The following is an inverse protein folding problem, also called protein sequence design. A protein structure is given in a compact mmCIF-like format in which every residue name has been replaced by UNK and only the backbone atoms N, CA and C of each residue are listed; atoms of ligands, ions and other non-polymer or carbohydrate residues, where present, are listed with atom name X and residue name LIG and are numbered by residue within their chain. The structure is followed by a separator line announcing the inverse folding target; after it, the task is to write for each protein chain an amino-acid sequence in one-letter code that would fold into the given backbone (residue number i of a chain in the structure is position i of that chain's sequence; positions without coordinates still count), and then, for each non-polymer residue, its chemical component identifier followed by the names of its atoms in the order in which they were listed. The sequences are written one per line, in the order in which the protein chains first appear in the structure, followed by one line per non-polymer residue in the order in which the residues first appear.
data_IF_438240848226
#
_entry.id   IF_438240848226
#
_cell.length_a   1.000
_cell.length_b   1.000
_cell.length_c   1.000
_cell.angle_alpha   90.00
_cell.angle_beta   90.00
_cell.angle_gamma   90.00
#
_symmetry.space_group_name_H-M   'P 1'
#
loop_
_entity.id
_entity.type
_entity.pdbx_description
1 polymer ?
#
# COMPACT_ATOMS: atom_id res chain seq x y z
N UNK A 1 24.79 29.85 -32.32
CA UNK A 1 24.53 29.84 -31.04
C UNK A 1 22.98 28.92 -31.21
N UNK A 2 23.65 27.92 -30.17
CA UNK A 2 22.00 26.69 -30.39
C UNK A 2 21.02 27.16 -29.60
N UNK A 3 20.03 27.39 -30.04
CA UNK A 3 18.49 28.11 -29.27
C UNK A 3 18.25 27.16 -28.42
N UNK A 4 18.48 27.86 -27.26
CA UNK A 4 17.76 27.08 -25.72
C UNK A 4 16.38 27.58 -25.76
N UNK A 5 15.58 26.64 -25.41
CA UNK A 5 14.55 26.80 -24.77
C UNK A 5 14.56 27.46 -23.51
N UNK A 6 13.32 29.01 -23.26
CA UNK A 6 13.17 29.31 -22.13
C UNK A 6 12.92 28.28 -20.86
N UNK A 7 13.31 28.41 -20.21
CA UNK A 7 13.19 27.50 -18.75
C UNK A 7 12.22 26.85 -18.42
N UNK A 8 10.97 27.69 -18.57
CA UNK A 8 9.12 27.02 -18.38
C UNK A 8 8.77 26.08 -19.05
N UNK A 9 9.04 26.21 -20.41
CA UNK A 9 8.57 25.25 -21.33
C UNK A 9 9.55 24.01 -21.00
N UNK A 10 10.64 23.92 -21.31
CA UNK A 10 11.82 23.04 -20.73
C UNK A 10 11.19 22.61 -19.60
N UNK A 11 10.76 23.40 -18.64
CA UNK A 11 10.16 22.47 -17.27
C UNK A 11 8.89 21.59 -17.11
N UNK A 12 8.20 22.06 -18.37
CA UNK A 12 6.58 21.61 -19.03
C UNK A 12 6.90 20.22 -19.47
N UNK A 13 7.78 19.96 -20.41
CA UNK A 13 8.17 19.24 -21.49
C UNK A 13 9.11 18.23 -20.45
N UNK A 14 10.11 17.88 -19.58
CA UNK A 14 10.24 17.48 -18.46
C UNK A 14 9.14 16.57 -17.55
N UNK A 15 8.38 17.99 -16.86
CA UNK A 15 7.58 16.84 -16.46
C UNK A 15 6.52 16.20 -17.11
N UNK A 16 6.29 16.63 -18.87
CA UNK A 16 5.47 15.03 -19.50
C UNK A 16 6.12 14.52 -19.90
N UNK A 17 7.37 14.69 -20.01
CA UNK A 17 8.29 13.01 -20.15
C UNK A 17 8.79 12.60 -19.32
N UNK A 18 8.29 12.70 -18.07
CA UNK A 18 8.65 12.21 -16.84
C UNK A 18 7.81 10.85 -16.27
N UNK A 19 8.28 9.39 -16.31
CA UNK A 19 7.83 8.39 -16.19
C UNK A 19 6.24 8.42 -15.45
N UNK A 20 5.27 7.98 -15.33
CA UNK A 20 4.34 8.19 -14.81
C UNK A 20 4.39 7.79 -13.48
N UNK A 21 3.83 8.49 -12.42
CA UNK A 21 3.06 8.23 -10.66
C UNK A 21 2.71 6.90 -10.73
N UNK A 22 2.99 5.51 -11.12
CA UNK A 22 2.65 4.32 -10.92
C UNK A 22 3.59 3.83 -10.49
N UNK A 23 3.57 2.56 -9.43
CA UNK A 23 4.37 2.13 -8.73
C UNK A 23 5.28 1.35 -9.35
N UNK A 24 5.02 0.73 -10.53
CA UNK A 24 6.33 -0.42 -11.18
C UNK A 24 6.82 0.78 -11.96
N UNK A 25 6.70 2.10 -12.26
CA UNK A 25 7.38 2.73 -12.94
C UNK A 25 7.96 3.75 -11.91
N UNK A 26 7.52 3.57 -10.38
CA UNK A 26 8.69 4.56 -9.71
C UNK A 26 9.75 5.11 -10.29
N UNK A 27 10.05 3.68 -9.84
CA UNK A 27 11.67 3.28 -9.94
C UNK A 27 12.52 4.32 -11.09
N UNK A 28 11.76 3.84 -12.37
CA UNK A 28 12.00 4.91 -13.75
C UNK A 28 11.98 6.41 -13.44
N UNK A 29 10.86 7.39 -12.64
CA UNK A 29 10.76 7.86 -12.28
C UNK A 29 11.63 8.83 -11.30
N UNK A 30 12.19 8.05 -10.73
CA UNK A 30 12.91 8.46 -9.86
C UNK A 30 14.95 8.84 -10.30
N UNK A 31 14.85 6.96 -11.05
CA UNK A 31 16.06 7.22 -12.07
C UNK A 31 16.10 8.50 -12.95
N UNK A 32 15.15 8.96 -13.52
CA UNK A 32 14.57 10.00 -14.18
C UNK A 32 15.40 11.16 -13.90
N UNK A 33 14.15 11.71 -11.95
CA UNK A 33 15.11 13.00 -11.85
C UNK A 33 16.14 13.01 -11.40
N UNK A 34 16.92 11.68 -11.24
CA UNK A 34 18.49 11.67 -11.03
C UNK A 34 18.83 12.03 -12.05
N UNK A 35 18.86 11.43 -13.22
CA UNK A 35 19.77 11.77 -14.60
C UNK A 35 19.20 13.11 -14.53
N UNK A 36 18.08 14.04 -14.75
CA UNK A 36 17.96 15.46 -14.78
C UNK A 36 18.52 16.23 -14.00
N UNK A 37 18.59 15.49 -13.05
CA UNK A 37 19.47 16.59 -11.85
C UNK A 37 20.76 16.91 -12.06
N UNK A 38 21.37 15.30 -12.84
CA UNK A 38 23.21 15.75 -13.06
C UNK A 38 23.07 16.63 -14.05
N UNK A 39 22.24 16.22 -15.45
CA UNK A 39 22.34 17.28 -16.72
C UNK A 39 22.49 18.58 -16.77
N UNK A 40 21.48 19.40 -16.10
CA UNK A 40 21.89 21.02 -16.01
C UNK A 40 21.53 21.74 -15.09
N UNK A 41 22.30 22.53 -14.25
CA UNK A 41 22.26 23.18 -13.01
C UNK A 41 20.86 23.93 -13.03
N UNK A 42 20.39 24.32 -13.75
CA UNK A 42 18.87 25.08 -14.27
C UNK A 42 17.81 24.25 -13.80
N UNK A 43 17.96 23.11 -13.97
CA UNK A 43 16.67 22.09 -13.86
C UNK A 43 17.18 21.26 -12.00
N UNK A 44 18.11 21.48 -12.18
CA UNK A 44 18.87 20.71 -10.70
C UNK A 44 17.37 20.81 -9.81
N UNK A 45 17.50 22.13 -9.30
CA UNK A 45 17.06 22.48 -8.14
C UNK A 45 15.26 22.09 -8.21
N UNK A 46 14.84 21.96 -9.64
CA UNK A 46 13.23 21.73 -9.61
C UNK A 46 13.18 19.54 -9.39
N UNK A 47 13.95 19.74 -10.29
CA UNK A 47 14.31 18.00 -9.91
C UNK A 47 14.37 17.05 -8.75
N UNK A 48 15.19 17.75 -7.98
CA UNK A 48 15.10 17.74 -6.30
C UNK A 48 14.20 17.53 -5.88
N UNK A 49 13.67 19.25 -6.44
CA UNK A 49 12.47 19.22 -5.50
C UNK A 49 11.15 18.01 -5.90
N UNK A 50 10.72 17.41 -7.02
CA UNK A 50 10.01 16.77 -7.12
C UNK A 50 10.61 15.07 -6.81
N UNK A 51 12.05 14.82 -6.61
CA UNK A 51 12.72 13.59 -5.67
C UNK A 51 11.88 13.99 -4.51
N UNK A 52 11.67 15.41 -3.46
CA UNK A 52 11.51 15.42 -2.42
C UNK A 52 10.18 15.61 -2.40
N UNK A 53 9.17 15.55 -3.33
CA UNK A 53 7.59 15.44 -3.22
C UNK A 53 7.49 13.86 -3.19
N UNK A 54 8.11 12.99 -3.22
CA UNK A 54 8.18 11.26 -3.19
C UNK A 54 9.27 10.75 -2.25
N UNK A 55 8.48 10.13 -1.21
CA UNK A 55 9.47 8.90 -0.72
C UNK A 55 8.89 7.29 -0.99
N UNK A 56 9.55 6.22 -1.35
CA UNK A 56 9.79 5.70 -2.00
C UNK A 56 10.52 4.32 -0.65
N UNK A 57 10.13 3.61 -0.58
CA UNK A 57 10.54 2.59 0.55
C UNK A 57 9.98 1.50 -0.51
N UNK A 58 11.12 0.57 -0.49
CA UNK A 58 11.12 -0.89 -0.79
C UNK A 58 12.02 -1.54 0.46
N UNK A 59 10.58 -2.10 1.01
CA UNK A 59 11.62 -3.51 2.32
C UNK A 59 12.58 -4.47 1.52
N UNK A 60 13.87 -4.07 2.44
CA UNK A 60 14.19 -5.56 2.03
C UNK A 60 14.54 -6.27 3.56
N UNK A 61 14.61 -7.57 3.79
CA UNK A 61 15.11 -8.40 4.62
C UNK A 61 16.70 -7.83 5.16
N UNK A 62 17.00 -7.32 6.25
CA UNK A 62 18.21 -7.00 6.76
C UNK A 62 18.35 -6.44 7.99
N UNK A 63 19.28 -6.80 8.47
CA UNK A 63 19.03 -6.54 10.19
C UNK A 63 19.16 -4.89 10.58
N UNK A 64 19.83 -4.30 9.67
CA UNK A 64 19.88 -2.85 9.72
C UNK A 64 18.95 -2.08 8.99
N UNK A 65 17.78 -2.43 8.49
CA UNK A 65 16.58 -1.77 7.14
C UNK A 65 16.18 -0.58 8.07
N UNK A 66 15.72 -0.94 9.34
CA UNK A 66 15.28 0.48 10.18
C UNK A 66 16.13 1.59 10.33
N UNK A 67 17.23 1.26 10.84
CA UNK A 67 18.21 2.27 10.92
C UNK A 67 18.70 3.10 9.70
N UNK A 68 18.59 1.94 8.57
CA UNK A 68 19.07 2.76 7.15
C UNK A 68 17.39 3.73 6.76
N UNK A 69 16.32 3.27 7.01
CA UNK A 69 14.72 3.70 6.44
C UNK A 69 14.93 5.33 7.10
N UNK A 70 15.46 5.11 8.90
CA UNK A 70 15.34 6.43 9.57
C UNK A 70 16.42 7.56 9.13
N UNK A 71 17.38 6.93 8.69
CA UNK A 71 18.15 7.96 8.02
C UNK A 71 18.30 8.49 6.87
N UNK A 72 17.37 7.16 5.84
CA UNK A 72 16.86 8.21 5.03
C UNK A 72 15.60 9.15 5.02
N UNK A 73 14.60 9.08 5.73
CA UNK A 73 13.79 9.84 5.99
C UNK A 73 14.72 10.87 6.53
N UNK A 74 15.26 10.89 7.80
CA UNK A 74 15.58 12.35 8.26
C UNK A 74 16.41 12.95 7.47
N UNK A 75 17.45 11.90 6.84
CA UNK A 75 18.20 13.25 5.72
C UNK A 75 17.04 13.95 4.47
N UNK A 76 16.16 12.82 3.79
CA UNK A 76 15.64 13.30 3.11
C UNK A 76 14.45 14.78 3.36
N UNK A 77 13.73 14.29 4.52
CA UNK A 77 12.88 15.33 5.07
C UNK A 77 12.96 16.25 6.10
N UNK A 78 13.79 15.96 6.89
CA UNK A 78 13.79 17.36 7.90
C UNK A 78 12.87 17.41 8.67
N UNK A 79 13.01 18.54 9.59
CA UNK A 79 11.60 18.81 10.85
C UNK A 79 10.87 19.45 9.63
N UNK A 80 11.30 20.17 9.00
CA UNK A 80 10.66 21.19 7.93
C UNK A 80 9.63 21.30 6.83
N UNK A 81 9.76 20.06 6.31
CA UNK A 81 9.09 19.30 5.16
C UNK A 81 8.20 18.70 5.41
N UNK A 82 7.07 18.81 5.32
CA UNK A 82 5.68 17.54 5.07
C UNK A 82 6.13 16.64 3.91
N UNK A 83 6.38 15.41 3.97
CA UNK A 83 6.02 14.46 2.94
C UNK A 83 4.26 14.30 2.26
N UNK A 84 4.66 14.92 1.28
CA UNK A 84 3.37 14.86 -0.03
C UNK A 84 3.04 13.35 -0.33
N UNK A 85 4.11 12.52 -0.45
CA UNK A 85 3.71 10.68 -1.52
C UNK A 85 4.30 10.16 -0.52
N UNK A 86 3.84 9.00 -0.02
CA UNK A 86 4.47 7.96 0.34
C UNK A 86 4.21 6.60 -0.34
N UNK A 87 5.17 5.84 -0.50
CA UNK A 87 5.30 4.36 -1.31
C UNK A 87 6.07 3.56 -0.35
N UNK A 88 5.08 2.55 -0.59
CA UNK A 88 5.42 1.11 0.53
C UNK A 88 5.33 0.24 0.06
N UNK A 89 6.49 -0.40 -0.60
CA UNK A 89 6.25 -1.70 -1.07
C UNK A 89 7.24 -2.43 -0.44
N UNK A 90 5.89 -3.86 0.32
CA UNK A 90 6.16 -4.34 1.60
C UNK A 90 6.01 -5.94 0.62
N UNK A 91 6.65 -6.18 -0.21
CA UNK A 91 6.38 -7.25 -1.14
C UNK A 91 7.34 -8.57 -0.46
N UNK A 92 8.35 -8.22 -0.35
CA UNK A 92 9.22 -8.58 0.23
C UNK A 92 9.51 -9.26 1.95
N UNK A 93 8.15 -8.84 2.81
CA UNK A 93 8.22 -8.83 3.82
C UNK A 93 7.92 -10.47 4.07
N UNK A 94 8.29 -10.86 5.50
CA UNK A 94 8.55 -12.43 5.60
C UNK A 94 6.36 -12.80 5.95
N UNK A 95 6.63 -13.84 5.35
CA UNK A 95 5.15 -14.50 5.38
C UNK A 95 5.27 -15.29 6.53
N UNK A 96 6.20 -15.57 6.69
CA UNK A 96 5.68 -17.10 8.26
C UNK A 96 5.53 -16.21 9.26
N UNK A 97 5.94 -14.82 9.73
CA UNK A 97 5.72 -14.67 11.15
C UNK A 97 4.28 -15.36 11.79
N UNK A 98 3.57 -15.53 11.12
CA UNK A 98 2.01 -15.79 11.95
C UNK A 98 1.88 -17.13 12.24
N UNK A 99 3.07 -17.98 11.93
CA UNK A 99 3.08 -19.54 12.33
C UNK A 99 4.10 -19.28 13.54
N UNK A 100 3.28 -18.84 14.75
CA UNK A 100 4.21 -19.05 16.17
C UNK A 100 4.78 -20.38 16.30
N UNK A 101 5.55 -21.44 15.93
CA UNK A 101 6.71 -22.22 16.15
C UNK A 101 7.15 -21.09 17.71
N UNK A 102 6.58 -21.50 18.75
CA UNK A 102 7.30 -20.85 20.18
C UNK A 102 8.65 -21.15 19.70
N UNK A 103 9.90 -19.74 20.26
CA UNK A 103 10.94 -20.08 19.60
C UNK A 103 11.58 -20.69 20.59
N UNK A 104 12.00 -22.00 20.42
CA UNK A 104 12.63 -22.93 21.46
C UNK A 104 13.67 -22.37 21.73
N UNK A 105 13.61 -22.49 23.52
CA UNK A 105 14.25 -21.98 24.18
C UNK A 105 15.50 -22.10 24.31
N UNK A 106 16.22 -22.71 23.52
CA UNK A 106 17.46 -23.53 23.18
C UNK A 106 18.45 -23.31 22.08
N UNK A 107 18.11 -22.16 20.98
CA UNK A 107 18.41 -21.64 19.60
C UNK A 107 17.80 -20.85 19.20
N UNK A 108 18.79 -20.00 18.83
CA UNK A 108 18.17 -18.48 18.19
C UNK A 108 18.77 -19.06 16.48
N UNK A 109 18.30 -19.95 15.77
CA UNK A 109 18.76 -20.26 14.43
C UNK A 109 17.94 -18.89 13.12
N UNK A 110 18.87 -17.79 13.36
CA UNK A 110 18.75 -16.89 12.46
C UNK A 110 19.40 -17.61 10.42
N UNK A 111 18.33 -17.71 10.12
CA UNK A 111 18.38 -18.73 8.54
C UNK A 111 19.24 -17.26 7.46
N UNK A 112 20.30 -17.08 7.53
CA UNK A 112 21.34 -16.01 6.21
C UNK A 112 22.16 -17.22 5.12
N UNK A 113 21.39 -16.80 4.14
CA UNK A 113 21.83 -17.57 3.12
C UNK A 113 21.52 -18.88 2.51
N UNK A 114 20.18 -19.33 3.05
CA UNK A 114 20.39 -20.67 2.79
C UNK A 114 20.90 -22.07 3.86
N UNK A 115 22.13 -21.81 4.15
CA UNK A 115 22.92 -22.15 4.75
C UNK A 115 22.94 -22.78 6.53
N UNK A 116 22.54 -24.24 6.76
CA UNK A 116 22.81 -24.27 7.91
C UNK A 116 24.10 -24.31 8.59
N UNK A 117 24.20 -24.12 9.67
CA UNK A 117 25.78 -23.66 10.78
C UNK A 117 25.15 -24.17 11.86
N UNK A 118 25.86 -25.33 12.08
CA UNK A 118 25.75 -26.30 13.77
C UNK A 118 26.14 -25.40 14.65
N UNK A 119 25.19 -25.31 15.26
CA UNK A 119 25.75 -24.72 16.68
C UNK A 119 26.46 -25.73 17.70
N UNK A 120 27.60 -24.87 18.18
CA UNK A 120 28.57 -25.28 19.12
C UNK A 120 27.87 -25.05 20.79
N UNK A 121 27.84 -26.40 21.48
CA UNK A 121 27.17 -26.09 22.65
C UNK A 121 27.25 -25.32 23.79
N UNK A 122 26.40 -24.81 24.07
CA UNK A 122 26.72 -23.67 25.22
C UNK A 122 26.87 -24.65 26.36
N UNK A 123 27.82 -25.01 26.76
CA UNK A 123 27.49 -26.00 28.35
C UNK A 123 29.02 -25.20 29.00
N UNK A 124 29.47 -24.00 28.67
CA UNK A 124 30.63 -23.82 29.98
C UNK A 124 30.62 -22.54 30.13
N UNK A 125 29.74 -22.18 30.35
CA UNK A 125 29.71 -20.63 31.27
C UNK A 125 28.60 -20.54 32.50
N UNK A 126 28.75 -21.44 33.40
CA UNK A 126 27.77 -20.96 34.58
C UNK A 126 28.71 -19.98 35.79
N UNK A 127 28.06 -19.43 35.45
CA UNK A 127 28.90 -18.38 36.83
C UNK A 127 28.01 -17.28 37.20
N UNK A 128 27.29 -17.44 38.40
CA UNK A 128 25.96 -16.80 38.61
C UNK A 128 26.34 -15.10 39.39
N UNK A 129 24.99 -14.36 38.30
CA UNK A 129 24.30 -13.36 39.63
C UNK A 129 23.42 -13.25 39.50
N UNK A 130 21.81 -14.04 39.96
CA UNK A 130 20.64 -13.37 40.47
C UNK A 130 20.62 -12.06 40.46
N UNK A 131 19.61 -11.59 38.88
CA UNK A 131 19.28 -10.30 38.54
C UNK A 131 18.26 -10.30 37.28
N UNK A 132 16.94 -10.38 37.87
CA UNK A 132 15.71 -9.71 36.87
C UNK A 132 16.31 -10.50 35.50
N UNK A 133 15.35 -11.12 34.92
CA UNK A 133 14.85 -11.36 33.51
C UNK A 133 13.80 -10.33 32.76
N UNK A 134 14.63 -9.17 32.20
CA UNK A 134 14.11 -8.61 31.46
C UNK A 134 14.24 -9.10 30.34
N UNK A 135 13.47 -9.62 29.61
CA UNK A 135 13.21 -10.79 28.01
C UNK A 135 13.78 -9.48 27.28
N UNK A 136 14.85 -9.62 26.74
CA UNK A 136 15.76 -9.01 25.52
C UNK A 136 15.25 -9.45 24.11
N UNK A 137 13.63 -8.93 24.22
CA UNK A 137 12.87 -9.41 22.80
C UNK A 137 12.91 -7.93 22.76
N UNK A 138 14.03 -7.44 21.78
CA UNK A 138 13.92 -6.05 21.27
C UNK A 138 14.94 -5.80 20.32
N UNK A 139 15.02 -6.57 19.23
CA UNK A 139 15.70 -6.38 18.37
C UNK A 139 15.54 -7.39 17.02
N UNK A 140 14.36 -7.32 16.06
CA UNK A 140 13.79 -8.13 15.23
C UNK A 140 13.25 -7.71 13.89
N UNK A 141 12.59 -6.93 14.18
CA UNK A 141 11.44 -6.25 13.22
C UNK A 141 10.97 -5.63 13.60
N UNK A 142 12.03 -4.18 12.64
CA UNK A 142 11.60 -3.12 12.94
C UNK A 142 11.75 -2.60 11.29
N UNK A 143 10.75 -2.18 10.79
CA UNK A 143 11.22 -1.99 9.14
C UNK A 143 10.31 -0.69 8.54
N UNK A 144 9.04 -1.09 9.25
CA UNK A 144 7.92 -0.10 8.64
C UNK A 144 6.88 -0.49 9.67
N UNK A 145 6.73 -1.16 10.39
CA UNK A 145 6.11 -1.88 11.41
C UNK A 145 7.23 -2.57 12.49
N UNK A 146 6.84 -2.20 13.79
CA UNK A 146 7.27 -2.90 14.86
C UNK A 146 6.50 -4.19 15.10
N UNK A 147 6.71 -5.57 14.88
CA UNK A 147 5.77 -6.72 15.94
C UNK A 147 6.07 -6.58 16.97
N UNK A 148 4.98 -6.07 17.75
CA UNK A 148 4.73 -6.00 18.91
C UNK A 148 4.04 -7.52 19.57
N UNK A 149 4.59 -8.38 20.51
CA UNK A 149 3.67 -8.95 21.21
C UNK A 149 3.09 -8.47 22.63
N UNK A 150 1.73 -8.27 22.48
CA UNK A 150 0.78 -8.34 23.50
C UNK A 150 0.25 -9.03 24.59
N UNK A 151 1.22 -9.43 25.55
CA UNK A 151 1.24 -10.39 26.52
C UNK A 151 -0.26 -10.43 27.34
N UNK A 152 -0.87 -9.24 27.12
CA UNK A 152 -2.01 -9.36 27.47
C UNK A 152 -3.65 -9.39 26.83
N UNK A 153 -3.48 -9.17 25.71
CA UNK A 153 -4.42 -9.69 24.29
C UNK A 153 -4.18 -11.13 23.86
N UNK A 154 -3.00 -11.42 23.64
CA UNK A 154 -2.92 -13.01 23.27
C UNK A 154 -2.75 -12.78 21.90
N UNK A 155 -2.71 -11.70 20.94
CA UNK A 155 -2.85 -11.53 19.76
C UNK A 155 -1.59 -10.86 18.94
N UNK A 156 -1.11 -10.96 18.61
CA UNK A 156 0.11 -10.85 17.63
C UNK A 156 -0.35 -9.80 16.88
N UNK A 157 0.76 -8.51 16.64
CA UNK A 157 0.67 -7.19 15.92
C UNK A 157 1.90 -6.43 15.61
N UNK A 158 1.28 -5.62 14.51
CA UNK A 158 2.31 -5.24 13.74
C UNK A 158 1.78 -3.38 14.07
N UNK A 159 3.09 -2.75 14.49
CA UNK A 159 2.90 -1.23 14.67
C UNK A 159 3.51 -0.34 14.02
N UNK A 160 2.61 0.32 12.64
CA UNK A 160 3.95 1.15 12.19
C UNK A 160 4.75 1.72 12.97
N UNK A 161 6.05 2.04 12.63
CA UNK A 161 6.81 2.86 13.18
C UNK A 161 6.39 4.57 13.75
N UNK A 162 7.02 4.96 14.86
CA UNK A 162 5.95 6.32 15.15
C UNK A 162 6.49 7.08 14.74
N UNK A 163 8.06 7.29 13.66
CA UNK A 163 8.58 8.03 12.89
C UNK A 163 7.45 8.28 11.75
N UNK A 164 6.95 7.17 10.71
CA UNK A 164 6.24 7.19 9.79
C UNK A 164 4.97 8.01 10.06
N UNK A 165 4.33 7.56 11.35
CA UNK A 165 2.96 7.68 11.67
C UNK A 165 3.23 9.81 11.86
N UNK A 166 4.37 10.51 12.64
CA UNK A 166 4.66 11.70 13.12
C UNK A 166 4.45 12.30 11.37
N UNK A 167 5.16 11.88 10.20
CA UNK A 167 5.09 12.24 8.94
C UNK A 167 4.01 12.29 8.21
N UNK A 168 3.34 11.27 8.70
CA UNK A 168 1.53 10.96 8.05
C UNK A 168 0.78 11.90 8.14
N UNK A 169 0.98 12.76 8.81
CA UNK A 169 -0.02 13.71 9.44
C UNK A 169 -0.61 14.70 8.06
N UNK A 170 0.21 14.71 7.14
CA UNK A 170 0.40 15.79 6.13
C UNK A 170 0.10 14.71 4.60
N UNK A 171 0.52 13.58 4.54
CA UNK A 171 0.21 12.67 3.26
C UNK A 171 -1.03 13.00 2.67
N UNK A 172 -0.75 13.14 1.31
CA UNK A 172 -1.67 13.72 0.15
C UNK A 172 -1.76 12.21 -0.45
N UNK A 173 -0.96 11.40 -0.45
CA UNK A 173 -1.12 10.57 -1.15
C UNK A 173 -0.03 9.32 -0.17
N UNK A 174 -0.99 8.20 -0.27
CA UNK A 174 -0.49 6.98 0.16
C UNK A 174 -0.24 5.61 -0.42
N UNK A 175 0.39 5.28 -1.14
CA UNK A 175 0.30 4.11 -2.00
C UNK A 175 0.96 2.72 -0.90
N UNK A 176 0.45 1.67 -0.99
CA UNK A 176 1.02 0.08 -0.73
C UNK A 176 0.94 -0.67 -0.80
N UNK A 177 2.07 -1.34 -1.65
CA UNK A 177 2.23 -2.97 -1.57
C UNK A 177 2.18 -3.39 -0.72
N UNK A 178 1.13 -4.74 -0.30
CA UNK A 178 1.59 -5.67 0.91
C UNK A 178 1.79 -6.96 -0.18
N UNK A 179 3.16 -7.56 0.97
CA UNK A 179 3.25 -8.71 0.62
C UNK A 179 2.18 -9.85 0.26
N UNK A 180 1.98 -10.92 -0.49
CA UNK A 180 0.98 -11.95 -0.95
C UNK A 180 0.69 -12.28 0.31
N UNK A 181 1.00 -12.45 1.21
CA UNK A 181 0.76 -13.13 2.54
C UNK A 181 -0.24 -12.50 3.52
N UNK A 182 -1.14 -12.80 4.41
CA UNK A 182 -1.92 -12.34 5.31
C UNK A 182 -1.70 -11.08 6.39
N UNK A 183 -1.31 -10.15 5.76
CA UNK A 183 -0.67 -9.20 6.75
C UNK A 183 -2.26 -8.67 7.13
N UNK A 184 -2.36 -9.41 9.16
CA UNK A 184 -3.37 -8.77 9.40
C UNK A 184 -3.42 -7.21 10.09
N UNK A 185 -3.87 -6.49 9.37
CA UNK A 185 -4.29 -4.66 9.52
C UNK A 185 -4.91 -4.42 10.94
N UNK A 186 -5.52 -5.61 11.49
CA UNK A 186 -6.59 -5.28 12.56
C UNK A 186 -5.52 -4.97 13.98
N UNK A 187 -4.00 -4.71 13.49
CA UNK A 187 -2.91 -4.87 14.61
C UNK A 187 -1.99 -3.63 13.99
N UNK A 188 -2.73 -2.54 13.37
CA UNK A 188 -1.81 -1.51 13.14
C UNK A 188 -2.18 -0.32 14.04
N UNK A 189 -1.30 -0.27 15.04
CA UNK A 189 -1.75 1.00 16.51
C UNK A 189 -2.59 1.78 16.21
N UNK A 190 -3.06 2.18 17.40
CA UNK A 190 -3.71 3.31 17.54
C UNK A 190 -3.72 4.87 16.78
N UNK A 191 -2.08 4.95 16.12
CA UNK A 191 -1.77 6.32 16.11
C UNK A 191 -1.99 6.44 14.11
N UNK A 192 -2.63 5.24 14.08
CA UNK A 192 -3.67 5.61 12.64
C UNK A 192 -5.08 6.16 12.54
N UNK A 193 -5.38 6.17 14.12
CA UNK A 193 -6.36 6.93 14.45
C UNK A 193 -6.60 8.29 13.60
N UNK A 194 -5.26 9.01 13.06
CA UNK A 194 -5.73 10.20 12.05
C UNK A 194 -5.00 10.28 11.44
N UNK A 195 -5.08 9.35 10.20
CA UNK A 195 -4.30 9.12 8.57
C UNK A 195 -5.12 10.35 8.01
N UNK A 196 -4.42 11.16 7.89
CA UNK A 196 -4.94 12.44 7.22
C UNK A 196 -4.65 12.36 5.27
N UNK A 197 -4.65 10.63 4.75
CA UNK A 197 -4.40 10.86 3.89
C UNK A 197 -6.12 10.80 2.91
N UNK A 198 -5.59 11.97 1.87
CA UNK A 198 -6.61 11.87 0.68
C UNK A 198 -7.04 11.17 0.11
N UNK A 199 -5.67 10.20 -0.83
CA UNK A 199 -5.19 9.21 -1.48
C UNK A 199 -4.97 8.33 -1.20
N UNK A 200 -5.78 6.63 -1.33
CA UNK A 200 -5.39 5.78 -0.87
C UNK A 200 -5.38 4.63 -1.88
N UNK A 201 -4.31 4.03 -1.97
CA UNK A 201 -4.43 3.04 -3.14
C UNK A 201 -3.15 1.45 -3.00
N UNK A 202 -4.25 0.50 -2.88
CA UNK A 202 -3.90 -0.75 -2.59
C UNK A 202 -3.45 -1.53 -4.08
N UNK A 203 -2.22 -2.22 -4.06
CA UNK A 203 -1.70 -2.49 -5.52
C UNK A 203 -1.63 -4.27 -4.92
N UNK A 204 -1.84 -4.88 -5.68
CA UNK A 204 -1.93 -6.40 -5.45
C UNK A 204 -1.89 -7.19 -3.65
N UNK A 205 -2.98 -6.43 -3.42
CA UNK A 205 -2.84 -6.71 -1.54
C UNK A 205 -3.88 -8.03 -1.73
N UNK A 206 -3.44 -8.88 -0.84
CA UNK A 206 -4.46 -9.92 -0.03
C UNK A 206 -5.11 -9.26 1.30
N UNK A 207 -6.40 -9.61 1.01
CA UNK A 207 -7.33 -9.00 2.19
C UNK A 207 -7.77 -10.15 3.22
N UNK A 208 -7.41 -10.21 4.22
CA UNK A 208 -8.63 -10.96 4.98
C UNK A 208 -9.71 -10.16 5.04
N UNK A 209 -10.88 -10.60 5.56
CA UNK A 209 -12.26 -9.86 5.84
C UNK A 209 -12.25 -8.58 6.75
N UNK A 210 -10.81 -9.05 7.50
CA UNK A 210 -10.45 -7.61 8.38
C UNK A 210 -9.98 -6.56 8.18
N UNK A 211 -8.88 -7.15 7.14
CA UNK A 211 -7.98 -5.75 7.31
C UNK A 211 -8.42 -4.56 6.37
N UNK A 212 -9.46 -4.63 5.73
CA UNK A 212 -9.64 -3.22 4.90
C UNK A 212 -11.08 -2.41 5.76
N UNK A 213 -11.45 -2.64 6.54
CA UNK A 213 -12.51 -1.97 7.15
C UNK A 213 -11.85 -1.51 8.68
N UNK A 214 -10.43 -2.03 8.70
CA UNK A 214 -9.85 -1.41 10.34
C UNK A 214 -9.18 -0.41 9.56
N UNK A 215 -8.28 -0.04 8.41
CA UNK A 215 -7.93 1.51 7.39
C UNK A 215 -8.80 2.24 7.30
N UNK A 216 -9.83 1.82 6.16
CA UNK A 216 -10.67 2.96 5.50
C UNK A 216 -11.20 3.49 6.50
N UNK A 217 -12.02 3.45 7.88
CA UNK A 217 -12.87 3.73 8.58
C UNK A 217 -12.00 4.96 9.84
N UNK A 218 -10.67 4.98 9.23
CA UNK A 218 -9.52 5.72 9.96
C UNK A 218 -8.79 6.92 9.02
N UNK A 219 -8.97 6.82 8.12
CA UNK A 219 -8.93 7.51 6.95
C UNK A 219 -9.89 8.25 6.92
N UNK A 220 -9.97 9.93 7.62
CA UNK A 220 -11.07 10.71 7.72
C UNK A 220 -11.55 11.75 6.60
N UNK A 221 -10.54 11.89 5.80
CA UNK A 221 -10.15 13.05 4.86
C UNK A 221 -10.28 12.21 3.22
N UNK A 222 -10.13 10.66 3.34
CA UNK A 222 -10.12 9.98 2.26
C UNK A 222 -10.84 10.41 0.87
N UNK A 223 -10.55 10.97 -0.21
CA UNK A 223 -11.27 11.63 -1.07
C UNK A 223 -11.28 10.13 -2.23
N UNK A 224 -9.97 9.93 -2.40
CA UNK A 224 -9.70 8.80 -3.63
C UNK A 224 -9.34 7.23 -3.05
N UNK A 225 -9.96 6.33 -3.20
CA UNK A 225 -10.00 4.99 -3.04
C UNK A 225 -9.75 3.89 -4.39
N UNK A 226 -8.35 3.87 -4.05
CA UNK A 226 -7.77 2.82 -5.94
C UNK A 226 -7.51 1.42 -4.97
N UNK A 227 -8.41 0.29 -5.55
CA UNK A 227 -8.12 -1.19 -5.14
C UNK A 227 -7.64 -1.79 -6.52
N UNK A 228 -6.80 -2.52 -6.68
CA UNK A 228 -6.07 -2.59 -8.03
C UNK A 228 -5.23 -4.52 -7.38
N UNK A 229 -6.07 -5.21 -8.10
CA UNK A 229 -5.83 -6.79 -8.25
C UNK A 229 -6.05 -7.31 -7.01
N UNK A 230 -6.69 -6.76 -5.90
CA UNK A 230 -6.93 -7.28 -4.72
C UNK A 230 -7.39 -8.77 -5.14
N UNK A 231 -7.29 -9.67 -4.23
CA UNK A 231 -8.30 -10.67 -4.21
C UNK A 231 -9.53 -10.70 -2.91
N UNK A 232 -10.74 -11.17 -3.61
CA UNK A 232 -11.55 -11.38 -2.16
C UNK A 232 -12.01 -10.87 -1.27
N UNK A 233 -12.52 -9.52 -1.75
CA UNK A 233 -13.36 -8.61 -0.86
C UNK A 233 -15.13 -8.82 -0.93
N UNK A 234 -15.20 -9.50 0.42
CA UNK A 234 -16.82 -8.93 0.45
C UNK A 234 -17.12 -7.56 0.32
N UNK A 235 -18.12 -7.16 -1.33
CA UNK A 235 -17.78 -5.46 -1.64
C UNK A 235 -18.60 -4.75 -0.93
N UNK A 236 -19.84 -5.48 -0.32
CA UNK A 236 -20.86 -4.53 0.35
C UNK A 236 -19.99 -4.46 2.07
N UNK A 237 -19.39 -5.13 2.45
CA UNK A 237 -18.09 -4.86 3.73
C UNK A 237 -17.27 -3.56 3.83
N UNK A 238 -16.57 -3.62 2.19
CA UNK A 238 -15.82 -2.78 1.42
C UNK A 238 -16.42 -1.58 1.63
N UNK A 239 -17.42 -1.21 1.20
CA UNK A 239 -18.40 0.09 1.15
C UNK A 239 -18.60 0.05 1.94
N UNK A 240 -19.33 -0.45 3.23
CA UNK A 240 -19.64 -0.33 4.60
C UNK A 240 -18.73 0.32 5.09
N UNK A 241 -17.27 0.14 4.87
CA UNK A 241 -16.44 0.96 6.18
C UNK A 241 -16.02 1.99 4.88
N UNK A 242 -16.35 2.54 3.99
CA UNK A 242 -15.83 3.92 3.63
C UNK A 242 -16.30 4.99 4.37
N UNK A 243 -15.43 6.06 4.18
CA UNK A 243 -15.93 6.97 4.63
C UNK A 243 -16.80 7.86 4.23
N UNK A 244 -17.39 9.18 5.30
CA UNK A 244 -18.38 9.87 4.41
C UNK A 244 -17.85 10.85 3.36
N UNK A 245 -16.46 11.22 3.26
CA UNK A 245 -15.64 12.36 2.91
C UNK A 245 -15.40 11.52 1.20
N UNK A 246 -15.35 10.39 0.87
CA UNK A 246 -14.95 9.27 -0.30
C UNK A 246 -15.21 9.58 -1.59
N UNK A 247 -14.89 10.44 -2.12
CA UNK A 247 -15.33 11.03 -3.14
C UNK A 247 -15.52 9.82 -4.99
N UNK A 248 -14.26 9.32 -4.61
CA UNK A 248 -13.94 8.33 -5.78
C UNK A 248 -13.41 6.97 -5.32
N UNK A 249 -13.74 6.09 -5.85
CA UNK A 249 -13.24 4.85 -5.67
C UNK A 249 -13.33 3.69 -7.13
N UNK A 250 -12.00 3.22 -7.38
CA UNK A 250 -11.90 2.45 -8.71
C UNK A 250 -11.26 1.37 -8.04
N UNK A 251 -11.76 0.12 -8.28
CA UNK A 251 -12.27 -1.39 -7.83
C UNK A 251 -11.50 -1.56 -9.54
N UNK A 252 -10.38 -2.16 -9.61
CA UNK A 252 -9.90 -3.13 -10.57
C UNK A 252 -9.44 -4.32 -10.28
N UNK A 253 -10.44 -5.40 -10.67
CA UNK A 253 -10.16 -6.37 -10.16
C UNK A 253 -10.25 -8.02 -10.97
N UNK A 254 -9.62 -9.02 -10.97
CA UNK A 254 -10.56 -10.09 -11.75
C UNK A 254 -10.57 -11.12 -11.22
N UNK A 255 -11.61 -10.75 -9.95
CA UNK A 255 -12.19 -11.79 -9.18
C UNK A 255 -13.34 -10.88 -8.37
N UNK A 256 -14.59 -11.05 -8.25
CA UNK A 256 -15.39 -10.48 -6.85
C UNK A 256 -15.73 -11.59 -6.39
N UNK A 257 -16.42 -11.41 -5.61
CA UNK A 257 -17.07 -12.68 -4.76
C UNK A 257 -18.06 -11.67 -3.99
N UNK A 258 -19.78 -11.57 -4.25
CA UNK A 258 -20.86 -11.53 -3.99
C UNK A 258 -21.35 -12.02 -2.90
N UNK A 259 -21.41 -11.86 -1.72
CA UNK A 259 -21.78 -12.24 -0.26
C UNK A 259 -23.39 -11.98 -0.76
N UNK A 260 -24.16 -12.95 -0.98
CA UNK A 260 -25.84 -12.38 -1.17
C UNK A 260 -26.10 -11.97 0.47
N UNK A 261 -26.01 -12.81 1.66
CA UNK A 261 -26.11 -12.25 2.78
C UNK A 261 -26.42 -10.98 3.06
N UNK A 262 -25.68 -10.17 2.17
CA UNK A 262 -25.90 -8.61 2.85
C UNK A 262 -26.21 -7.59 1.77
N UNK A 263 -27.64 -7.96 0.80
CA UNK A 263 -28.35 -7.42 -0.07
C UNK A 263 -29.62 -6.39 0.55
N UNK A 264 -29.54 -6.44 2.27
CA UNK A 264 -30.11 -5.55 2.87
C UNK A 264 -29.70 -4.36 3.55
N UNK A 265 -28.18 -4.43 2.92
CA UNK A 265 -28.23 -3.24 3.43
C UNK A 265 -27.68 -1.32 2.54
N UNK A 266 -27.93 -0.59 3.23
CA UNK A 266 -28.02 0.81 2.62
C UNK A 266 -27.04 1.81 3.09
N UNK A 267 -26.23 1.75 2.31
CA UNK A 267 -25.17 2.56 2.68
C UNK A 267 -25.23 4.38 2.20
N UNK A 268 -25.15 5.51 2.52
CA UNK A 268 -25.31 6.45 2.14
C UNK A 268 -23.96 7.09 2.13
N UNK A 269 -23.25 7.67 0.93
CA UNK A 269 -22.40 8.16 0.40
C UNK A 269 -22.54 9.68 -0.39
N UNK A 270 -23.14 10.81 0.12
CA UNK A 270 -23.69 12.07 -0.48
C UNK A 270 -22.51 12.65 -1.24
N UNK A 271 -21.05 12.81 -1.14
CA UNK A 271 -20.33 13.43 -1.63
C UNK A 271 -19.22 12.18 -3.15
N UNK A 272 -19.98 11.46 -3.08
CA UNK A 272 -19.34 10.62 -3.85
C UNK A 272 -19.98 10.53 -5.22
N UNK A 273 -18.77 11.27 -6.03
CA UNK A 273 -18.78 11.60 -7.86
C UNK A 273 -18.47 11.06 -8.63
N UNK A 274 -17.65 9.54 -8.19
CA UNK A 274 -17.19 8.70 -9.25
C UNK A 274 -17.13 6.97 -8.48
N UNK A 275 -18.12 6.44 -9.55
CA UNK A 275 -17.32 4.72 -8.85
C UNK A 275 -17.59 4.20 -9.96
N UNK A 276 -16.12 3.16 -9.88
CA UNK A 276 -16.04 2.73 -11.63
C UNK A 276 -15.25 1.25 -10.64
N UNK A 277 -16.04 -0.04 -11.16
CA UNK A 277 -15.36 -0.92 -11.58
C UNK A 277 -15.19 -1.21 -12.37
N UNK A 278 -13.59 -1.81 -12.86
CA UNK A 278 -13.39 -2.80 -14.13
C UNK A 278 -12.70 -4.18 -13.60
N UNK A 279 -13.66 -4.73 -14.06
CA UNK A 279 -13.15 -6.38 -14.31
C UNK A 279 -12.34 -6.38 -15.27
N UNK A 280 -10.95 -7.08 -14.27
CA UNK A 280 -9.75 -7.22 -15.43
C UNK A 280 -9.91 -8.27 -15.71
N UNK A 281 -9.60 -9.05 -17.31
CA UNK A 281 -9.60 -10.15 -17.65
C UNK A 281 -8.01 -10.79 -17.61
N UNK A 282 -7.56 -12.48 -17.15
CA UNK A 282 -6.46 -13.17 -16.76
C UNK A 282 -5.74 -12.56 -18.59
N UNK A 283 -5.22 -12.16 -18.70
CA UNK A 283 -4.14 -12.41 -20.18
C UNK A 283 -4.38 -14.02 -20.10
N UNK A 284 -5.11 -14.22 -21.34
CA UNK A 284 -5.52 -15.64 -21.86
C UNK A 284 -4.28 -15.94 -22.37
N UNK A 285 -3.38 -16.61 -22.01
CA UNK A 285 -2.07 -17.58 -22.15
C UNK A 285 -2.60 -18.99 -22.13
N UNK A 286 -3.57 -19.24 -21.34
CA UNK A 286 -3.98 -21.08 -20.88
C UNK A 286 -5.26 -21.41 -20.76
N UNK A 287 -6.26 -20.99 -20.99
CA UNK A 287 -7.81 -21.38 -20.53
C UNK A 287 -8.94 -21.45 -21.16
N UNK A 288 -9.67 -21.94 -21.45
CA UNK A 288 -10.66 -22.77 -23.14
C UNK A 288 -11.55 -21.92 -22.61
N UNK A 289 -12.30 -21.47 -23.73
CA UNK A 289 -12.97 -20.74 -23.89
C UNK A 289 -14.54 -20.99 -23.59
N UNK A 290 -14.80 -21.20 -22.63
CA UNK A 290 -16.91 -21.96 -22.05
C UNK A 290 -16.77 -20.75 -21.50
N UNK A 291 -16.29 -19.60 -20.94
CA UNK A 291 -16.19 -18.84 -19.06
C UNK A 291 -17.28 -17.45 -19.75
N UNK A 292 -17.68 -16.91 -21.35
CA UNK A 292 -17.53 -15.48 -21.78
C UNK A 292 -19.22 -15.11 -21.09
N UNK A 293 -20.30 -16.02 -21.36
CA UNK A 293 -21.37 -15.63 -20.82
C UNK A 293 -21.79 -15.86 -19.28
N UNK A 294 -21.07 -16.23 -18.65
CA UNK A 294 -21.00 -15.97 -17.27
C UNK A 294 -20.31 -14.74 -16.71
N UNK A 295 -19.51 -14.00 -17.24
CA UNK A 295 -18.94 -13.11 -16.93
C UNK A 295 -20.03 -11.57 -16.94
N UNK A 296 -20.46 -11.38 -17.85
CA UNK A 296 -21.74 -10.96 -18.09
C UNK A 296 -22.85 -10.46 -17.41
N UNK A 297 -23.10 -11.82 -17.13
CA UNK A 297 -24.36 -11.74 -16.15
C UNK A 297 -23.96 -11.66 -15.00
N UNK A 298 -22.54 -11.81 -14.28
CA UNK A 298 -21.94 -11.54 -13.22
C UNK A 298 -21.33 -10.25 -12.59
N UNK A 299 -21.19 -9.39 -13.98
CA UNK A 299 -21.16 -7.86 -14.20
C UNK A 299 -22.17 -7.14 -13.94
N UNK A 300 -23.26 -7.83 -14.40
CA UNK A 300 -24.41 -7.13 -14.42
C UNK A 300 -25.30 -7.43 -13.08
N UNK A 301 -25.54 -8.55 -12.23
CA UNK A 301 -25.31 -8.52 -11.26
C UNK A 301 -24.76 -7.52 -9.89
N UNK A 302 -23.56 -7.43 -10.14
CA UNK A 302 -22.76 -6.94 -9.47
C UNK A 302 -23.51 -4.99 -9.48
N UNK A 303 -23.53 -4.89 -10.91
CA UNK A 303 -24.23 -2.93 -10.85
C UNK A 303 -25.29 -3.41 -10.10
N UNK A 304 -26.51 -4.46 -10.34
CA UNK A 304 -27.77 -3.93 -9.50
C UNK A 304 -27.44 -4.00 -8.01
N UNK A 305 -26.60 -4.71 -7.60
CA UNK A 305 -26.51 -5.36 -6.38
C UNK A 305 -25.58 -3.48 -5.74
N UNK A 306 -24.70 -3.36 -6.45
CA UNK A 306 -23.84 -1.79 -5.83
C UNK A 306 -24.82 -0.94 -5.55
N UNK A 307 -25.60 -0.77 -6.73
CA UNK A 307 -26.93 0.39 -6.86
C UNK A 307 -27.61 0.15 -5.86
N UNK A 308 -28.19 -1.22 -5.46
CA UNK A 308 -29.33 -1.48 -4.32
C UNK A 308 -28.41 -0.55 -2.91
N UNK A 309 -27.36 -1.30 -2.56
CA UNK A 309 -26.72 -0.72 -1.55
C UNK A 309 -26.27 0.36 -1.81
N UNK A 310 -25.49 0.87 -2.25
CA UNK A 310 -25.10 2.41 -2.59
C UNK A 310 -26.32 3.36 -2.65
N UNK A 311 -26.40 4.69 -1.85
CA UNK A 311 -27.14 6.17 -1.88
C UNK A 311 -26.07 6.91 -2.55
N UNK A 312 -26.24 7.41 -3.43
CA UNK A 312 -24.85 8.32 -3.85
C UNK A 312 -25.99 9.29 -5.17
N UNK A 313 -26.51 10.59 -4.61
CA UNK A 313 -27.15 10.79 -5.42
C UNK A 313 -26.17 11.76 -6.50
N UNK A 314 -25.44 12.35 -6.32
CA UNK A 314 -24.14 12.60 -7.42
C UNK A 314 -23.72 11.70 -8.29
N UNK A 315 -23.15 10.42 -8.19
CA UNK A 315 -22.70 9.45 -8.21
C UNK A 315 -22.69 8.69 -10.08
N UNK A 316 -21.67 8.99 -10.69
CA UNK A 316 -21.42 8.65 -11.92
C UNK A 316 -21.23 7.06 -11.98
N UNK A 317 -21.47 6.25 -12.10
CA UNK A 317 -21.24 4.61 -11.87
C UNK A 317 -20.96 4.07 -13.05
N UNK A 318 -19.55 3.46 -13.16
CA UNK A 318 -19.20 3.14 -14.49
C UNK A 318 -18.27 1.45 -14.33
N UNK A 319 -19.10 0.34 -14.99
CA UNK A 319 -18.83 -0.94 -14.62
C UNK A 319 -18.04 -1.01 -16.08
N UNK A 320 -17.15 -1.42 -16.16
CA UNK A 320 -16.27 -1.78 -17.26
C UNK A 320 -15.85 -3.27 -17.62
N UNK A 321 -15.53 -3.68 -18.46
CA UNK A 321 -15.03 -5.32 -18.94
C UNK A 321 -13.51 -4.27 -19.63
N UNK A 322 -12.24 -4.74 -19.34
CA UNK A 322 -10.85 -4.71 -19.60
C UNK A 322 -10.18 -5.81 -20.10
N UNK A 323 -9.49 -5.75 -21.48
CA UNK A 323 -9.07 -6.91 -22.02
C UNK A 323 -7.26 -5.95 -21.88
N UNK A 324 -6.82 -4.63 -21.16
CA UNK A 324 -5.63 -4.63 -21.37
C UNK A 324 -5.13 -5.06 -19.76
N UNK A 325 -3.99 -5.12 -19.84
CA UNK A 325 -2.73 -6.01 -18.72
C UNK A 325 -3.53 -4.95 -17.23
N UNK A 326 -2.91 -5.40 -16.63
CA UNK A 326 -3.74 -5.30 -14.94
C UNK A 326 -2.74 -3.99 -14.67
N UNK A 327 -1.59 -3.66 -15.14
CA UNK A 327 -1.19 -2.78 -15.34
C UNK A 327 -1.17 -1.32 -16.09
N UNK A 328 -1.46 -1.72 -17.34
CA UNK A 328 -2.47 -0.63 -18.09
C UNK A 328 -3.56 -0.39 -17.76
N UNK A 329 -4.56 -0.87 -16.98
CA UNK A 329 -5.70 -0.48 -16.37
C UNK A 329 -5.89 0.41 -15.14
N UNK A 330 -4.57 0.17 -14.42
CA UNK A 330 -4.35 0.66 -13.50
C UNK A 330 -3.51 2.18 -13.49
N UNK A 331 -2.66 2.04 -15.15
CA UNK A 331 -2.45 3.55 -14.88
C UNK A 331 -3.68 4.50 -15.85
N UNK A 332 -4.05 3.85 -16.71
CA UNK A 332 -5.54 4.13 -17.44
C UNK A 332 -6.86 4.82 -15.79
N UNK A 333 -6.57 4.29 -14.84
CA UNK A 333 -7.30 4.80 -13.68
C UNK A 333 -6.55 5.71 -12.72
N UNK A 334 -5.29 5.68 -12.86
CA UNK A 334 -4.27 7.10 -12.45
C UNK A 334 -4.01 8.27 -13.28
N UNK A 335 -4.52 8.01 -14.47
CA UNK A 335 -4.76 8.79 -15.48
C UNK A 335 -6.16 9.73 -14.93
N UNK A 336 -6.69 9.26 -15.53
CA UNK A 336 -8.76 9.38 -14.98
C UNK A 336 -8.09 10.32 -13.61
N UNK A 337 -7.99 10.02 -13.01
CA UNK A 337 -7.64 10.50 -11.49
C UNK A 337 -6.67 11.87 -11.12
N UNK A 338 -5.40 11.75 -12.14
CA UNK A 338 -4.99 12.96 -12.51
C UNK A 338 -5.47 14.30 -13.08
N UNK A 339 -6.98 13.99 -13.80
CA UNK A 339 -7.17 15.21 -14.70
C UNK A 339 -8.28 15.61 -13.66
N UNK A 340 -8.25 15.59 -12.39
CA UNK A 340 -8.84 16.06 -11.40
C UNK A 340 -8.23 16.83 -10.24
N UNK A 341 -7.47 16.40 -10.17
CA UNK A 341 -6.26 17.17 -9.35
C UNK A 341 -5.66 18.21 -10.19
#
# INVERSE_FOLDING_TARGET
MPYRLPLKPELSILEFAAPPLAIDTLHDRVDFFIKISLVHRSVTAWAQERLHDQFLYTYRPRPDEHERLKKRFEAGFGRDRSLCRLYLDLTEFPTDIDEGEEPRTDSVSVMVNWNFYEALPMASVLGGVAGGSVWVEEQGCEAVAHYVLDDLAGYDHWEMCAMIASYSEVLDTLWVRLPCSNLNIKHLPRPFDDLDARHLIFADCWWFRTSAGNVLPRCYQLETLVLFATESYDLAWLLANLPTTIRRVYLLQQRIRIDEDRRNFSIVLPLLELFTFTWLHPSTESESQTTADDDQDALAELQQIVKSIVKAPICTFNFLHSIKSSEDALADALAAFKLHL
#
